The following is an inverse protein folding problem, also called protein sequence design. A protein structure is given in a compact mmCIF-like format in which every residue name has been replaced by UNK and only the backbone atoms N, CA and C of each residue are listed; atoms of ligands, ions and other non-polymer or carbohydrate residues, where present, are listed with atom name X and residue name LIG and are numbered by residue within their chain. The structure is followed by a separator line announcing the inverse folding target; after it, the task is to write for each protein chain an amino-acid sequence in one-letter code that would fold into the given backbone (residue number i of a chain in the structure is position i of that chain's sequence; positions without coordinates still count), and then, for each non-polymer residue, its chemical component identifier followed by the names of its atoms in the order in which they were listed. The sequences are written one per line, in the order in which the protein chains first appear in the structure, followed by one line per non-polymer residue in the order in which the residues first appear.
data_IF_467374748006
#
_entry.id   IF_467374748006
#
_cell.length_a   1.000
_cell.length_b   1.000
_cell.length_c   1.000
_cell.angle_alpha   90.00
_cell.angle_beta   90.00
_cell.angle_gamma   90.00
#
_symmetry.space_group_name_H-M   'P 1'
#
loop_
_entity.id
_entity.type
_entity.pdbx_description
1 polymer ?
#
# COMPACT_ATOMS: atom_id res chain seq x y z
N UNK A 1 32.98 48.09 17.04
CA UNK A 1 32.00 47.05 16.91
C UNK A 1 30.37 48.01 16.10
N UNK A 2 30.36 47.35 14.81
CA UNK A 2 29.16 48.35 14.18
C UNK A 2 27.96 47.89 15.20
N UNK A 3 27.05 48.77 15.97
CA UNK A 3 25.95 48.52 16.48
C UNK A 3 24.69 47.94 15.86
N UNK A 4 24.30 48.01 14.33
CA UNK A 4 23.44 47.88 13.60
C UNK A 4 23.86 46.45 12.79
N UNK A 5 25.56 45.95 12.66
CA UNK A 5 25.43 44.61 12.48
C UNK A 5 25.41 43.80 13.68
N UNK A 6 25.25 44.29 14.85
CA UNK A 6 25.17 43.28 16.14
C UNK A 6 23.30 43.26 16.35
N UNK A 7 22.49 44.38 15.87
CA UNK A 7 21.91 44.08 16.20
C UNK A 7 20.70 43.25 14.81
N UNK A 8 21.34 43.10 13.44
CA UNK A 8 20.81 42.67 12.17
C UNK A 8 20.90 41.03 12.76
N UNK A 9 22.39 40.59 13.32
CA UNK A 9 22.79 39.26 13.37
C UNK A 9 21.75 38.52 14.91
N UNK A 10 21.09 39.51 15.60
CA UNK A 10 20.63 39.66 16.78
C UNK A 10 18.88 39.26 16.46
N UNK A 11 18.67 39.92 15.26
CA UNK A 11 16.87 39.53 14.73
C UNK A 11 16.58 38.25 14.16
N UNK A 12 18.20 38.05 13.39
CA UNK A 12 18.30 36.95 12.12
C UNK A 12 18.34 35.40 13.17
N UNK A 13 19.22 35.63 14.34
CA UNK A 13 19.18 34.54 15.05
C UNK A 13 17.72 34.58 15.53
N UNK A 14 16.92 35.26 16.18
CA UNK A 14 15.35 34.89 16.60
C UNK A 14 14.56 34.90 15.18
N UNK A 15 14.43 35.03 14.08
CA UNK A 15 14.08 34.48 13.27
C UNK A 15 14.01 33.14 13.03
N UNK A 16 15.45 32.67 12.92
CA UNK A 16 15.89 31.45 12.85
C UNK A 16 15.41 30.18 13.78
N UNK A 17 15.57 30.63 14.66
CA UNK A 17 14.97 29.81 16.41
C UNK A 17 13.33 29.51 16.16
N UNK A 18 12.79 30.99 15.39
CA UNK A 18 10.87 30.76 14.91
C UNK A 18 11.18 29.12 13.98
N UNK A 19 11.85 29.84 12.29
CA UNK A 19 11.64 28.53 11.74
C UNK A 19 11.90 27.63 12.23
N UNK A 20 13.11 27.11 13.40
CA UNK A 20 13.71 25.56 13.35
C UNK A 20 12.22 25.35 14.49
N UNK A 21 11.38 26.47 15.14
CA UNK A 21 10.01 25.90 16.04
C UNK A 21 9.51 25.25 15.17
N UNK A 22 9.06 26.32 13.94
CA UNK A 22 7.77 25.96 12.87
C UNK A 22 8.25 24.22 12.35
N UNK A 23 9.52 24.30 11.91
CA UNK A 23 9.80 22.81 11.45
C UNK A 23 10.02 21.91 12.74
N UNK A 24 10.03 21.99 13.22
CA UNK A 24 9.64 21.13 14.86
C UNK A 24 8.44 20.55 14.94
N UNK A 25 7.39 21.69 15.10
CA UNK A 25 5.94 21.74 15.03
C UNK A 25 5.47 20.91 13.83
N UNK A 26 5.78 21.10 12.51
CA UNK A 26 5.51 20.57 11.36
C UNK A 26 5.80 19.15 11.87
N UNK A 27 7.41 18.62 12.19
CA UNK A 27 7.41 17.11 12.36
C UNK A 27 6.52 16.33 13.01
N UNK A 28 6.05 17.28 14.50
CA UNK A 28 5.21 16.64 14.92
C UNK A 28 3.82 16.11 14.48
N UNK A 29 3.35 17.35 13.67
CA UNK A 29 1.70 17.21 13.10
C UNK A 29 2.06 15.88 11.90
N UNK A 30 2.71 16.41 10.90
CA UNK A 30 3.03 15.11 10.07
C UNK A 30 3.78 13.82 10.60
N UNK A 31 4.10 14.04 11.84
CA UNK A 31 4.36 12.31 12.40
C UNK A 31 3.09 11.57 12.37
N UNK A 32 1.88 12.24 12.96
CA UNK A 32 0.36 11.46 13.06
C UNK A 32 0.13 10.92 11.68
N UNK A 33 -0.11 11.48 10.60
CA UNK A 33 0.14 11.44 9.27
C UNK A 33 0.67 10.33 8.41
N UNK A 34 2.18 10.55 8.63
CA UNK A 34 2.99 9.43 8.09
C UNK A 34 2.95 8.09 9.00
N UNK A 35 2.52 7.59 10.13
CA UNK A 35 2.56 6.65 10.91
C UNK A 35 0.94 5.86 10.09
N UNK A 36 0.12 6.58 9.88
CA UNK A 36 -1.40 6.05 9.90
C UNK A 36 -1.11 5.14 8.27
N UNK A 37 -0.56 6.51 7.70
CA UNK A 37 -0.54 6.20 6.15
C UNK A 37 0.23 4.96 5.98
N UNK A 38 1.45 5.01 6.57
CA UNK A 38 2.47 3.74 6.18
C UNK A 38 2.15 2.58 7.25
N UNK A 39 1.90 2.70 8.14
CA UNK A 39 0.94 1.28 8.99
C UNK A 39 -0.64 0.93 8.04
N UNK A 40 -1.73 1.98 7.57
CA UNK A 40 -2.66 1.66 6.53
C UNK A 40 -2.22 1.33 5.28
N UNK A 41 -1.12 1.36 4.84
CA UNK A 41 -0.67 1.48 3.20
C UNK A 41 0.05 -0.29 4.02
N UNK A 42 0.70 -0.40 4.55
CA UNK A 42 1.22 -1.79 4.86
C UNK A 42 0.33 -2.99 5.27
N UNK A 43 -0.49 -2.02 6.31
CA UNK A 43 -1.38 -3.29 7.31
C UNK A 43 -2.56 -3.53 6.75
N UNK A 44 -2.86 -3.27 4.98
CA UNK A 44 -4.15 -3.69 4.46
C UNK A 44 -4.52 -4.89 4.46
N UNK A 45 -6.08 -4.84 5.98
CA UNK A 45 -6.00 -6.56 6.52
C UNK A 45 -7.06 -7.00 5.14
N UNK A 46 -7.31 -8.30 4.93
CA UNK A 46 -7.53 -9.01 4.00
C UNK A 46 -9.14 -7.92 3.92
N UNK A 47 -10.01 -8.75 2.70
CA UNK A 47 -11.46 -7.57 2.87
C UNK A 47 -12.19 -8.92 3.57
N UNK A 48 -12.15 -9.97 3.72
CA UNK A 48 -13.27 -11.16 4.38
C UNK A 48 -11.82 -12.18 5.39
N UNK A 49 -12.45 -12.39 6.06
CA UNK A 49 -11.79 -13.77 7.23
C UNK A 49 -12.03 -15.15 6.27
N UNK A 50 -10.81 -15.79 6.37
CA UNK A 50 -11.00 -17.10 6.30
C UNK A 50 -12.28 -17.90 6.46
N UNK A 51 -13.48 -18.82 5.21
CA UNK A 51 -12.64 -19.28 4.03
C UNK A 51 -12.38 -18.12 2.97
N UNK A 52 -13.12 -17.13 3.27
CA UNK A 52 -13.52 -16.04 1.84
C UNK A 52 -13.71 -16.41 0.78
N UNK A 53 -14.02 -15.71 -0.65
CA UNK A 53 -14.71 -15.96 -1.72
C UNK A 53 -13.34 -16.20 -2.63
N UNK A 54 -13.64 -16.87 -3.52
CA UNK A 54 -12.67 -17.17 -4.64
C UNK A 54 -13.12 -16.65 -6.12
N UNK A 55 -12.51 -15.35 -6.64
CA UNK A 55 -13.07 -14.72 -7.96
C UNK A 55 -11.72 -14.74 -8.50
N UNK A 56 -12.36 -14.80 -9.69
CA UNK A 56 -11.39 -15.19 -11.36
C UNK A 56 -11.07 -14.03 -11.75
N UNK A 57 -10.34 -13.27 -12.02
CA UNK A 57 -9.95 -11.91 -12.88
C UNK A 57 -9.26 -11.95 -14.04
N UNK A 58 -9.18 -11.13 -14.78
CA UNK A 58 -8.92 -11.59 -15.92
C UNK A 58 -7.38 -10.03 -16.04
N UNK A 59 -6.59 -9.90 -15.84
CA UNK A 59 -5.51 -8.70 -16.27
C UNK A 59 -4.80 -9.17 -17.44
N UNK A 60 -5.22 -7.76 -18.08
CA UNK A 60 -4.76 -7.43 -19.34
C UNK A 60 -3.74 -6.93 -19.46
N UNK A 61 -2.13 -7.22 -20.66
CA UNK A 61 -1.23 -6.60 -20.38
C UNK A 61 -1.22 -4.89 -20.00
N UNK A 62 -2.01 -3.75 -20.90
CA UNK A 62 -2.31 -2.70 -21.27
C UNK A 62 -2.78 -1.58 -20.05
N UNK A 63 -3.26 -2.75 -19.02
CA UNK A 63 -3.97 -2.14 -18.08
C UNK A 63 -2.70 -1.82 -16.84
N UNK A 64 -2.97 -0.26 -16.32
CA UNK A 64 -2.36 0.14 -15.13
C UNK A 64 -2.56 -0.17 -13.76
N UNK A 65 -1.52 0.10 -12.93
CA UNK A 65 -1.86 -0.20 -11.67
C UNK A 65 -3.19 0.27 -11.17
N UNK A 66 -3.71 1.37 -11.74
CA UNK A 66 -4.53 2.13 -10.95
C UNK A 66 -6.22 1.36 -11.27
N UNK A 67 -5.97 1.06 -13.20
CA UNK A 67 -7.22 0.22 -13.22
C UNK A 67 -7.39 -1.24 -12.98
N UNK A 68 -6.03 -2.41 -12.32
CA UNK A 68 -6.12 -3.02 -11.88
C UNK A 68 -6.92 -3.08 -10.24
N UNK A 69 -6.50 -2.15 -9.80
CA UNK A 69 -6.85 -1.59 -8.15
C UNK A 69 -8.61 -1.81 -8.32
N UNK A 70 -9.27 -0.71 -9.61
CA UNK A 70 -10.21 -0.10 -9.42
C UNK A 70 -11.25 -1.51 -9.31
N UNK A 71 -10.37 -2.60 -10.60
CA UNK A 71 -11.22 -3.81 -11.20
C UNK A 71 -11.57 -4.50 -10.13
N UNK A 72 -9.76 -4.58 -8.88
CA UNK A 72 -9.87 -5.83 -7.81
C UNK A 72 -11.22 -5.15 -6.65
N UNK A 73 -11.47 -4.00 -6.36
CA UNK A 73 -11.94 -3.39 -5.82
C UNK A 73 -13.92 -3.41 -6.03
N UNK A 74 -13.68 -3.23 -7.23
CA UNK A 74 -15.15 -3.52 -7.61
C UNK A 74 -15.75 -5.06 -7.89
N UNK A 75 -14.63 -6.17 -7.75
CA UNK A 75 -15.01 -7.40 -7.35
C UNK A 75 -15.14 -7.67 -5.42
N UNK A 76 -14.50 -6.95 -4.93
CA UNK A 76 -14.77 -7.12 -3.38
C UNK A 76 -13.29 -7.53 -3.14
N UNK A 77 -12.58 -7.85 -3.91
CA UNK A 77 -10.93 -8.29 -3.27
C UNK A 77 -9.87 -7.15 -2.77
N UNK A 78 -10.13 -5.75 -3.03
CA UNK A 78 -9.57 -4.94 -2.15
C UNK A 78 -10.33 -3.88 -1.48
N UNK A 79 -10.44 -3.43 -0.61
CA UNK A 79 -10.88 -2.53 -0.19
C UNK A 79 -11.14 -1.15 -0.66
N UNK A 80 -9.89 -0.86 -1.36
CA UNK A 80 -9.45 0.59 -1.44
C UNK A 80 -8.55 1.09 -2.81
N UNK A 81 -8.67 0.55 -3.90
CA UNK A 81 -7.94 0.99 -5.24
C UNK A 81 -6.98 1.82 -4.96
N UNK A 82 -6.87 3.14 -4.47
CA UNK A 82 -5.75 3.97 -4.55
C UNK A 82 -4.44 3.70 -3.40
N UNK A 83 -4.97 2.80 -2.35
CA UNK A 83 -4.37 2.21 -1.14
C UNK A 83 -3.79 1.07 -1.89
N UNK A 84 -4.38 -0.14 -3.14
CA UNK A 84 -3.79 -1.11 -4.01
C UNK A 84 -2.73 -0.33 -4.76
N UNK A 85 -2.98 0.53 -5.55
CA UNK A 85 -1.92 1.30 -6.69
C UNK A 85 -1.22 1.83 -5.83
N UNK A 86 -0.95 2.60 -4.61
CA UNK A 86 -0.12 2.74 -4.57
C UNK A 86 0.72 1.99 -3.33
N UNK A 87 0.27 0.71 -3.20
CA UNK A 87 1.26 0.07 -2.63
C UNK A 87 1.65 -1.17 -3.74
N UNK A 88 1.27 -1.53 -5.23
CA UNK A 88 1.37 -2.33 -5.94
C UNK A 88 2.89 -1.24 -7.00
N UNK A 89 2.97 0.14 -6.63
CA UNK A 89 3.69 1.52 -6.89
C UNK A 89 5.09 1.21 -6.93
N UNK A 90 4.48 1.21 -4.97
CA UNK A 90 5.66 1.26 -3.89
C UNK A 90 6.46 0.04 -3.53
N UNK A 91 5.86 -1.26 -4.53
CA UNK A 91 6.50 -2.82 -4.44
C UNK A 91 7.37 -2.70 -5.58
N UNK A 92 8.34 -3.87 -5.09
CA UNK A 92 9.49 -4.77 -5.96
C UNK A 92 8.30 -5.08 -7.36
N UNK A 93 6.92 -5.01 -7.19
CA UNK A 93 6.31 -5.87 -8.29
C UNK A 93 5.48 -4.57 -8.83
N UNK A 94 5.90 -3.51 -9.05
CA UNK A 94 5.55 -2.60 -9.73
C UNK A 94 4.91 -2.65 -11.11
N UNK A 95 5.99 -2.87 -11.96
CA UNK A 95 6.17 -3.50 -13.13
C UNK A 95 6.31 -5.17 -13.79
N UNK A 96 6.26 -5.77 -12.44
CA UNK A 96 6.30 -7.37 -12.91
C UNK A 96 4.59 -8.00 -12.85
N UNK A 97 3.81 -7.46 -12.20
CA UNK A 97 2.60 -7.93 -12.64
C UNK A 97 2.42 -8.35 -14.74
N UNK A 98 2.32 -9.64 -14.30
CA UNK A 98 1.85 -10.42 -15.85
C UNK A 98 0.44 -10.49 -16.69
N UNK A 99 -0.38 -10.20 -17.36
CA UNK A 99 -0.84 -10.49 -18.50
C UNK A 99 -1.70 -11.86 -17.99
N UNK A 100 -2.48 -12.52 -17.21
CA UNK A 100 -3.01 -13.39 -16.72
C UNK A 100 -4.53 -13.60 -16.50
N UNK A 101 -5.06 -14.98 -16.67
CA UNK A 101 -6.25 -15.33 -15.62
C UNK A 101 -5.41 -15.16 -13.88
N UNK A 102 -6.00 -15.00 -13.36
CA UNK A 102 -6.07 -15.45 -11.25
C UNK A 102 -6.90 -15.55 -11.10
N UNK A 103 -7.17 -16.82 -10.19
CA UNK A 103 -8.45 -17.11 -9.15
C UNK A 103 -7.43 -16.63 -7.56
N UNK A 104 -8.14 -15.09 -7.36
CA UNK A 104 -7.98 -14.93 -6.30
C UNK A 104 -9.10 -14.50 -5.02
N UNK A 105 -9.09 -14.78 -4.09
CA UNK A 105 -9.21 -14.77 -2.73
C UNK A 105 -9.56 -13.68 -1.73
N UNK A 106 -10.91 -13.29 -1.51
CA UNK A 106 -11.19 -12.16 -0.50
C UNK A 106 -10.57 -12.18 1.00
N UNK A 107 -9.89 -13.63 1.39
CA UNK A 107 -9.25 -13.42 2.46
C UNK A 107 -7.92 -13.63 2.71
N UNK A 108 -6.95 -12.98 1.32
CA UNK A 108 -6.00 -12.53 0.96
C UNK A 108 -5.92 -11.20 0.95
N UNK A 109 -4.67 -10.96 1.35
CA UNK A 109 -4.51 -9.28 1.45
C UNK A 109 -4.00 -8.31 0.28
N UNK A 110 -4.54 -7.76 0.01
CA UNK A 110 -3.82 -6.71 -1.45
C UNK A 110 -1.97 -7.33 -1.75
N UNK A 111 -1.33 -7.84 -0.87
CA UNK A 111 0.11 -7.62 -1.18
C UNK A 111 0.38 -8.94 -1.45
N UNK A 112 -0.26 -9.95 -1.35
CA UNK A 112 -0.63 -11.69 -1.67
C UNK A 112 -0.82 -11.72 -3.02
N UNK A 113 -2.04 -10.93 -3.12
CA UNK A 113 -2.82 -10.79 -4.91
C UNK A 113 -1.44 -10.26 -5.82
N UNK A 114 -0.80 -8.94 -5.17
CA UNK A 114 0.35 -8.73 -5.89
C UNK A 114 1.41 -9.17 -6.14
N UNK A 115 1.59 -10.26 -5.40
CA UNK A 115 2.19 -11.67 -5.61
C UNK A 115 2.53 -12.48 -6.64
N UNK A 116 1.21 -12.95 -6.09
CA UNK A 116 0.36 -14.00 -6.87
C UNK A 116 0.49 -13.25 -8.69
N UNK A 117 -0.09 -12.04 -8.82
CA UNK A 117 0.27 -11.64 -10.12
C UNK A 117 1.29 -11.18 -10.39
N UNK A 118 2.02 -10.86 -10.28
CA UNK A 118 3.54 -10.73 -10.56
C UNK A 118 4.44 -12.04 -11.04
N UNK A 119 3.86 -13.36 -10.58
CA UNK A 119 4.60 -14.76 -11.26
C UNK A 119 5.40 -15.11 -9.91
N UNK A 120 5.25 -14.29 -9.51
CA UNK A 120 6.14 -15.28 -7.99
C UNK A 120 4.91 -16.08 -7.32
N UNK A 121 4.72 -17.06 -7.75
CA UNK A 121 3.90 -17.66 -6.81
C UNK A 121 4.44 -18.52 -5.34
N UNK A 122 3.99 -17.48 -4.82
CA UNK A 122 3.81 -18.19 -3.36
C UNK A 122 2.75 -19.06 -3.47
N UNK A 123 3.15 -20.60 -3.55
CA UNK A 123 2.29 -21.58 -3.35
C UNK A 123 1.27 -21.09 -2.81
N UNK A 124 -0.08 -21.26 -3.16
CA UNK A 124 -1.86 -20.87 -3.03
C UNK A 124 -1.91 -22.26 -2.15
N UNK A 125 -1.93 -22.47 -1.18
CA UNK A 125 -2.03 -23.87 -0.74
C UNK A 125 -3.06 -24.44 -1.37
N UNK A 126 -2.63 -25.12 -2.09
CA UNK A 126 -3.27 -26.05 -2.92
C UNK A 126 -4.11 -27.88 -1.67
N UNK A 127 -5.05 -27.14 -1.01
CA UNK A 127 -5.74 -27.86 -0.12
C UNK A 127 -6.86 -28.32 -1.61
N UNK A 128 -6.52 -29.45 -2.20
CA UNK A 128 -8.08 -30.00 -3.12
C UNK A 128 -6.94 -31.39 -2.78
N UNK A 129 -7.46 -32.28 -2.18
CA UNK A 129 -7.89 -33.75 -2.06
C UNK A 129 -9.33 -33.54 -1.69
N UNK A 130 -10.04 -34.20 -2.68
CA UNK A 130 -11.20 -35.11 -2.76
C UNK A 130 -10.97 -36.74 -2.49
N UNK A 131 -11.76 -36.96 -1.32
CA UNK A 131 -12.21 -38.14 -2.04
C UNK A 131 -12.73 -39.13 -0.09
N UNK A 132 -14.10 -39.15 -0.62
CA UNK A 132 -15.07 -40.20 0.10
C UNK A 132 -14.57 -41.47 0.45
N UNK A 133 -14.56 -42.33 1.30
CA UNK A 133 -15.10 -43.63 1.37
C UNK A 133 -15.04 -44.14 2.45
N UNK A 134 -16.62 -44.50 2.79
CA UNK A 134 -16.96 -45.76 3.70
C UNK A 134 -16.24 -46.13 5.05
N UNK A 135 -17.14 -46.34 6.12
CA UNK A 135 -16.94 -47.26 6.75
C UNK A 135 -18.69 -47.48 7.39
#
# INVERSE_FOLDING_TARGET
MNVNKALIAFIKAGIAVIFILLIIYMAMHFSGVGFDFGYRIFTESAVDKAPGTDVVVQIKGDMSAAEIGEMLQEKGLVRDAKLFELQLKLSAYSKKVKAGMYTLNTSQTAKDMIVIMSGDTVESTEETQTTGESK
#
